data_IF_282908742873
#
_entry.id   IF_282908742873
#
_cell.length_a   1.000
_cell.length_b   1.000
_cell.length_c   1.000
_cell.angle_alpha   90.00
_cell.angle_beta   90.00
_cell.angle_gamma   90.00
#
_symmetry.space_group_name_H-M   'P 1'
#
loop_
_entity.id
_entity.type
_entity.pdbx_description
1 polymer ?
#
# COMPACT_ATOMS: atom_id res chain seq x y z
N UNK A 1 6.55 14.70 -14.61
CA UNK A 1 7.26 15.63 -15.33
C UNK A 1 8.10 16.28 -14.43
N UNK A 2 8.80 17.12 -14.84
CA UNK A 2 10.56 17.35 -14.07
C UNK A 2 9.86 17.93 -12.70
N UNK A 3 11.03 18.34 -11.54
CA UNK A 3 10.47 19.14 -10.77
C UNK A 3 10.20 20.69 -10.71
N UNK A 4 11.14 20.89 -12.00
CA UNK A 4 11.09 22.79 -12.02
C UNK A 4 9.51 22.55 -12.45
N UNK A 5 8.93 21.96 -13.86
CA UNK A 5 7.80 22.26 -14.40
C UNK A 5 6.65 21.78 -13.41
N UNK A 6 6.50 20.93 -12.07
CA UNK A 6 5.66 20.40 -11.19
C UNK A 6 5.74 21.89 -10.36
N UNK A 7 7.33 22.51 -9.93
CA UNK A 7 6.78 23.57 -8.99
C UNK A 7 6.02 24.46 -9.63
N UNK A 8 6.16 24.90 -11.01
CA UNK A 8 5.51 26.22 -11.87
C UNK A 8 4.33 26.09 -11.87
N UNK A 9 3.47 24.55 -11.92
CA UNK A 9 2.53 24.24 -11.89
C UNK A 9 1.73 24.56 -10.57
N UNK A 10 2.39 23.77 -9.56
CA UNK A 10 1.89 24.05 -8.28
C UNK A 10 1.92 25.25 -8.04
N UNK A 11 2.64 26.44 -8.24
CA UNK A 11 3.22 27.95 -8.45
C UNK A 11 1.04 28.48 -8.63
N UNK A 12 1.06 27.95 -10.34
CA UNK A 12 0.11 28.51 -10.81
C UNK A 12 -1.20 27.57 -9.90
N UNK A 13 -1.37 26.84 -9.10
CA UNK A 13 -2.50 26.32 -8.85
C UNK A 13 -2.74 27.21 -7.14
N UNK A 14 -2.14 27.57 -6.30
CA UNK A 14 -1.25 28.11 -5.25
C UNK A 14 -2.16 29.68 -5.71
N UNK A 15 -1.71 30.24 -6.60
CA UNK A 15 -1.60 31.60 -6.78
C UNK A 15 -3.16 31.58 -7.20
N UNK A 16 -3.85 30.73 -8.42
CA UNK A 16 -5.13 31.07 -8.35
C UNK A 16 -6.23 30.21 -6.90
N UNK A 17 -5.64 30.16 -5.60
CA UNK A 17 -6.31 29.61 -4.38
C UNK A 17 -6.86 28.08 -4.30
N UNK A 18 -6.03 27.29 -5.28
CA UNK A 18 -6.82 25.69 -5.67
C UNK A 18 -5.98 24.72 -4.52
N UNK A 19 -4.78 25.29 -4.04
CA UNK A 19 -3.64 24.58 -2.67
C UNK A 19 -2.98 25.69 -1.97
N UNK A 20 -2.43 25.04 -1.12
CA UNK A 20 -1.59 25.71 0.04
C UNK A 20 -0.42 26.36 -0.90
N UNK A 21 0.37 26.98 0.09
CA UNK A 21 1.98 27.13 -0.78
C UNK A 21 2.92 25.96 -0.84
N UNK A 22 3.37 25.62 -1.95
CA UNK A 22 4.23 24.39 -2.80
C UNK A 22 5.33 24.18 -2.01
N UNK A 23 6.05 25.77 -1.45
CA UNK A 23 7.27 25.66 -1.36
C UNK A 23 7.49 25.62 0.50
N UNK A 24 7.23 24.02 1.06
CA UNK A 24 7.36 24.33 2.52
C UNK A 24 7.89 22.89 2.50
N UNK A 25 8.68 22.83 3.88
CA UNK A 25 9.64 21.84 4.44
C UNK A 25 8.51 21.00 5.36
N UNK A 26 7.55 21.75 6.45
CA UNK A 26 6.01 21.11 6.97
C UNK A 26 5.06 19.81 6.29
N UNK A 27 5.48 18.90 6.98
CA UNK A 27 4.46 17.73 7.06
C UNK A 27 3.57 17.15 8.20
N UNK A 28 3.55 18.45 8.73
CA UNK A 28 2.84 18.04 10.02
C UNK A 28 1.12 19.30 9.81
N UNK A 29 0.05 18.83 10.13
CA UNK A 29 -1.03 19.71 10.48
C UNK A 29 -1.03 20.66 11.67
N UNK A 30 -1.35 21.89 11.66
CA UNK A 30 -1.58 21.91 13.60
C UNK A 30 -2.69 21.86 13.70
N UNK A 31 -2.68 22.25 15.36
CA UNK A 31 -4.15 21.00 15.80
C UNK A 31 -5.63 22.47 15.49
N UNK A 32 -5.16 23.80 15.15
CA UNK A 32 -6.40 24.58 14.83
C UNK A 32 -6.32 24.65 13.23
N UNK A 33 -6.06 23.58 12.48
CA UNK A 33 -6.59 23.20 11.31
C UNK A 33 -7.98 22.19 11.03
N UNK A 34 -9.34 23.04 11.22
CA UNK A 34 -10.07 22.48 10.59
C UNK A 34 -9.77 21.77 8.80
N UNK A 35 -9.50 19.90 9.29
CA UNK A 35 -9.34 19.22 8.63
C UNK A 35 -11.04 18.35 7.91
N UNK A 36 -11.89 18.34 8.70
CA UNK A 36 -13.27 18.18 8.45
C UNK A 36 -13.71 18.92 7.47
N UNK A 37 -13.87 20.25 7.58
CA UNK A 37 -14.06 21.49 6.71
C UNK A 37 -13.51 21.16 5.30
N UNK A 38 -12.24 20.92 5.48
CA UNK A 38 -10.85 20.78 3.90
C UNK A 38 -11.66 19.17 3.36
N UNK A 39 -11.97 18.55 3.85
CA UNK A 39 -12.80 17.16 3.37
C UNK A 39 -14.13 17.59 2.73
N UNK A 40 -14.67 18.31 3.79
CA UNK A 40 -15.98 18.17 3.45
C UNK A 40 -16.08 18.80 1.74
N UNK A 41 -15.87 19.88 1.73
CA UNK A 41 -15.80 20.68 0.15
C UNK A 41 -15.27 19.55 -1.15
N UNK A 42 -14.96 18.15 -0.96
CA UNK A 42 -14.60 17.83 -1.78
C UNK A 42 -15.50 16.44 -2.03
N UNK A 43 -16.76 16.70 -1.09
CA UNK A 43 -17.75 15.25 -1.76
C UNK A 43 -18.41 15.70 -3.03
N UNK A 44 -18.24 16.58 -3.95
CA UNK A 44 -19.32 16.82 -4.92
C UNK A 44 -18.12 16.03 -5.81
N UNK A 45 -16.97 16.15 -5.91
CA UNK A 45 -16.20 15.77 -6.69
C UNK A 45 -16.49 14.14 -7.48
N UNK A 46 -16.70 14.01 -8.48
CA UNK A 46 -17.26 12.89 -8.95
C UNK A 46 -16.27 11.86 -8.83
N UNK A 47 -15.18 11.70 -8.99
CA UNK A 47 -14.14 10.33 -9.05
C UNK A 47 -13.84 10.11 -7.21
N UNK A 48 -13.80 10.78 -6.33
CA UNK A 48 -13.09 10.47 -4.88
C UNK A 48 -14.61 11.01 -4.24
N UNK A 49 -15.50 11.45 -4.04
CA UNK A 49 -17.03 12.14 -3.09
C UNK A 49 -17.32 10.69 -2.30
N UNK A 50 -17.76 10.13 -3.54
CA UNK A 50 -18.29 8.94 -2.45
C UNK A 50 -16.95 8.18 -1.75
N UNK A 51 -15.79 8.32 -1.49
CA UNK A 51 -15.23 8.33 -0.62
C UNK A 51 -15.03 9.32 0.09
N UNK A 52 -15.12 10.33 -0.07
CA UNK A 52 -15.16 11.82 1.07
C UNK A 52 -16.07 11.14 1.84
N UNK A 53 -18.07 11.13 1.56
CA UNK A 53 -18.99 10.88 1.97
C UNK A 53 -18.54 9.63 3.33
N UNK A 54 -17.76 8.42 2.97
CA UNK A 54 -17.45 7.43 3.96
C UNK A 54 -16.25 7.94 4.89
N UNK A 55 -15.34 8.70 4.43
CA UNK A 55 -14.64 9.47 5.28
C UNK A 55 -15.14 10.08 6.26
N UNK A 56 -16.23 10.56 6.24
CA UNK A 56 -16.56 11.24 6.99
C UNK A 56 -17.74 10.69 8.01
N UNK A 57 -18.39 9.46 7.50
CA UNK A 57 -19.47 9.07 8.15
C UNK A 57 -18.82 8.25 9.32
N UNK A 58 -18.85 8.56 10.51
CA UNK A 58 -18.09 7.72 12.09
C UNK A 58 -18.98 6.43 11.58
N UNK A 59 -19.32 6.05 11.01
CA UNK A 59 -19.99 4.68 11.21
C UNK A 59 -18.99 3.98 11.00
N UNK A 60 -18.31 4.18 8.88
CA UNK A 60 -17.29 3.08 8.43
C UNK A 60 -15.80 3.47 9.59
N UNK A 61 -15.80 4.43 10.38
CA UNK A 61 -14.47 4.22 10.87
C UNK A 61 -13.27 4.64 10.48
N UNK A 62 -13.22 5.27 8.97
CA UNK A 62 -12.48 5.70 8.11
C UNK A 62 -11.38 6.92 8.31
N UNK A 63 -11.72 7.81 9.06
CA UNK A 63 -11.26 8.95 9.90
C UNK A 63 -9.94 8.50 10.66
N UNK A 64 -9.18 8.95 10.52
CA UNK A 64 -8.07 9.13 11.36
C UNK A 64 -7.27 10.47 11.10
N UNK A 65 -6.99 11.38 12.41
CA UNK A 65 -6.39 12.52 12.12
C UNK A 65 -4.51 12.13 11.61
N UNK A 66 -4.25 13.09 10.79
CA UNK A 66 -3.00 12.53 10.50
C UNK A 66 -1.52 12.35 11.46
N UNK A 67 -0.69 11.97 11.20
CA UNK A 67 0.14 11.85 11.91
C UNK A 67 1.38 12.97 11.78
N UNK A 68 1.25 14.05 13.23
CA UNK A 68 2.61 14.65 12.91
C UNK A 68 3.75 14.26 12.85
N UNK A 69 4.52 14.39 11.49
CA UNK A 69 5.83 14.28 10.65
C UNK A 69 6.75 15.04 11.86
N UNK A 70 8.20 14.74 11.58
CA UNK A 70 9.05 15.28 12.52
C UNK A 70 9.75 16.76 12.04
N UNK A 71 9.14 17.60 10.28
CA UNK A 71 9.31 18.50 9.92
C UNK A 71 8.34 20.28 9.96
N UNK A 72 8.83 20.68 10.89
CA UNK A 72 7.85 22.50 10.68
C UNK A 72 8.65 23.29 10.60
N UNK A 73 8.59 23.78 9.32
CA UNK A 73 9.30 25.64 9.08
C UNK A 73 8.53 26.64 9.58
N UNK A 74 7.25 26.67 10.72
CA UNK A 74 6.83 27.29 11.41
C UNK A 74 6.28 28.55 10.71
N UNK A 75 6.09 28.57 9.73
CA UNK A 75 5.26 29.42 8.62
C UNK A 75 3.89 29.08 7.38
N UNK A 76 4.87 27.78 7.10
CA UNK A 76 3.28 27.29 5.95
C UNK A 76 2.67 25.63 6.51
N UNK A 77 1.80 25.02 6.35
CA UNK A 77 1.19 24.08 6.86
C UNK A 77 1.67 23.22 5.42
N UNK A 78 1.71 21.65 5.59
CA UNK A 78 1.87 21.04 4.50
C UNK A 78 1.09 21.60 2.99
N UNK A 79 1.29 20.94 2.40
CA UNK A 79 0.52 21.29 0.77
C UNK A 79 -0.74 20.18 0.84
N UNK A 80 -1.77 21.12 0.88
CA UNK A 80 -3.56 20.47 0.81
C UNK A 80 -4.16 21.34 -0.09
N UNK A 81 -5.07 20.80 -0.45
CA UNK A 81 -6.29 21.66 -1.37
C UNK A 81 -6.89 22.92 -0.42
N UNK A 82 -7.47 24.03 -0.89
CA UNK A 82 -7.45 25.15 0.09
C UNK A 82 -8.96 25.40 -0.43
N UNK A 83 -9.39 24.62 -1.93
CA UNK A 83 -10.74 24.95 -2.50
C UNK A 83 -11.00 23.70 -3.53
N UNK A 84 -12.31 23.38 -3.23
CA UNK A 84 -12.61 22.81 -4.33
C UNK A 84 -12.73 22.84 -5.58
N UNK A 85 -12.86 21.92 -6.77
CA UNK A 85 -12.93 22.12 -8.48
C UNK A 85 -12.85 20.74 -8.93
N UNK A 86 -13.89 20.39 -9.54
CA UNK A 86 -13.89 19.91 -10.72
C UNK A 86 -13.01 19.85 -11.95
N UNK A 87 -12.01 21.27 -12.14
CA UNK A 87 -11.54 21.51 -13.26
C UNK A 87 -11.62 22.84 -13.69
N UNK A 88 -11.02 23.86 -13.93
CA UNK A 88 -11.25 25.13 -14.66
C UNK A 88 -10.59 24.82 -16.46
N UNK A 89 -11.43 25.75 -16.79
CA UNK A 89 -11.29 25.91 -18.59
C UNK A 89 -9.88 26.33 -18.99
N UNK A 90 -8.91 26.56 -17.83
CA UNK A 90 -7.44 27.27 -17.83
C UNK A 90 -6.60 25.98 -17.66
N UNK A 91 -6.91 25.36 -16.76
CA UNK A 91 -6.36 23.88 -16.48
C UNK A 91 -5.63 23.54 -17.84
N UNK A 92 -4.14 22.76 -17.92
CA UNK A 92 -3.71 22.14 -18.91
C UNK A 92 -4.03 20.69 -18.22
N UNK A 93 -3.66 19.50 -18.39
CA UNK A 93 -3.21 18.37 -18.22
C UNK A 93 -2.39 17.66 -17.31
N UNK A 94 -1.64 18.55 -17.05
CA UNK A 94 -0.66 18.65 -15.87
C UNK A 94 -1.45 19.34 -14.41
N UNK A 95 -1.99 20.56 -14.38
CA UNK A 95 -2.72 20.85 -13.50
C UNK A 95 -4.15 20.02 -12.76
N UNK A 96 -4.42 19.19 -13.89
CA UNK A 96 -5.38 18.65 -12.90
C UNK A 96 -4.60 17.30 -12.40
N UNK A 97 -3.36 16.57 -12.91
CA UNK A 97 -2.71 16.04 -12.72
C UNK A 97 -2.10 16.74 -11.47
N UNK A 98 -1.59 17.52 -10.87
CA UNK A 98 -1.25 17.94 -9.80
C UNK A 98 -2.35 17.99 -8.86
N UNK A 99 -3.07 18.59 -9.26
CA UNK A 99 -4.56 19.11 -8.29
C UNK A 99 -4.68 17.67 -7.95
N UNK A 100 -5.21 16.85 -8.21
CA UNK A 100 -5.69 15.26 -8.21
C UNK A 100 -4.30 14.97 -7.32
N UNK A 101 -3.30 14.70 -7.82
CA UNK A 101 -2.74 14.26 -6.73
C UNK A 101 -2.48 14.91 -5.39
N UNK A 102 -2.40 16.25 -5.20
CA UNK A 102 -2.65 17.18 -4.02
C UNK A 102 -3.78 16.26 -3.02
N UNK A 103 -5.23 16.44 -3.84
CA UNK A 103 -6.43 16.05 -3.27
C UNK A 103 -6.45 14.90 -2.77
N UNK A 104 -5.57 13.53 -3.71
CA UNK A 104 -6.07 12.48 -2.97
C UNK A 104 -4.80 12.48 -2.18
N UNK A 105 -3.30 12.71 -1.81
CA UNK A 105 -2.38 12.48 -0.60
C UNK A 105 -3.12 12.97 0.67
N UNK A 106 -4.21 14.67 0.35
CA UNK A 106 -4.39 14.63 1.60
C UNK A 106 -5.67 13.78 2.09
N UNK A 107 -6.69 13.39 0.90
CA UNK A 107 -7.64 12.15 1.86
C UNK A 107 -7.10 11.27 1.99
N UNK A 108 -5.65 10.39 1.63
CA UNK A 108 -5.20 9.32 2.36
C UNK A 108 -4.64 9.97 3.66
N UNK A 109 -4.01 11.25 3.97
CA UNK A 109 -3.19 11.17 5.13
C UNK A 109 -4.34 11.70 6.53
N UNK A 110 -5.77 11.76 6.05
CA UNK A 110 -6.67 11.66 6.81
C UNK A 110 -7.27 10.29 7.15
N UNK A 111 -6.74 9.38 6.22
CA UNK A 111 -7.88 8.21 6.33
C UNK A 111 -6.73 6.72 7.07
N UNK A 112 -7.26 6.34 7.75
CA UNK A 112 -6.88 4.96 7.96
C UNK A 112 -5.83 4.45 7.06
N UNK A 113 -4.82 3.79 7.73
CA UNK A 113 -3.93 3.20 6.89
C UNK A 113 -4.92 1.89 6.05
N UNK A 114 -3.58 0.88 5.40
CA UNK A 114 -4.24 -0.04 4.61
C UNK A 114 -4.09 -1.13 5.59
N UNK A 115 -4.21 -2.07 6.07
CA UNK A 115 -4.16 -3.11 6.85
C UNK A 115 -4.25 -4.84 5.73
N UNK A 116 -2.96 -5.67 6.02
CA UNK A 116 -2.60 -6.47 5.60
C UNK A 116 -2.27 -7.39 6.74
N UNK A 117 -2.34 -8.95 6.18
CA UNK A 117 -1.26 -9.89 6.76
C UNK A 117 -0.84 -10.73 6.04
N UNK A 118 0.79 -10.90 6.38
CA UNK A 118 1.89 -11.16 5.92
C UNK A 118 2.15 -12.94 5.99
N UNK A 119 2.19 -13.73 5.59
CA UNK A 119 2.25 -15.07 6.22
C UNK A 119 3.87 -15.57 5.70
N UNK A 120 4.57 -16.09 6.33
CA UNK A 120 5.97 -16.41 6.16
C UNK A 120 6.31 -17.75 7.01
N UNK A 121 6.49 -18.88 6.20
CA UNK A 121 6.64 -20.19 5.81
C UNK A 121 8.12 -20.63 5.68
N UNK A 122 8.97 -20.91 6.86
CA UNK A 122 10.29 -20.99 6.76
C UNK A 122 10.39 -22.91 6.80
N UNK A 123 11.14 -23.04 5.96
CA UNK A 123 11.78 -24.82 5.72
C UNK A 123 13.22 -24.98 5.61
N UNK A 124 13.48 -26.06 6.37
CA UNK A 124 14.86 -26.38 6.33
C UNK A 124 14.44 -27.51 5.29
N UNK A 125 15.76 -27.72 4.35
CA UNK A 125 16.09 -29.03 3.91
C UNK A 125 17.53 -29.32 4.16
N UNK A 126 17.49 -30.63 4.38
CA UNK A 126 19.21 -30.51 5.06
C UNK A 126 19.85 -29.72 5.52
N UNK A 127 19.18 -29.04 6.49
CA UNK A 127 20.01 -27.98 7.27
C UNK A 127 20.33 -26.61 6.70
N UNK A 128 19.51 -26.64 5.70
CA UNK A 128 19.81 -25.03 5.01
C UNK A 128 18.41 -24.76 4.60
N UNK A 129 18.09 -23.54 5.12
CA UNK A 129 16.81 -22.44 5.33
C UNK A 129 16.54 -21.57 4.04
N UNK A 130 15.07 -22.09 3.80
CA UNK A 130 14.68 -22.03 3.20
C UNK A 130 13.06 -20.69 3.31
N UNK A 131 12.70 -19.67 2.64
CA UNK A 131 11.42 -19.19 3.35
C UNK A 131 10.83 -18.70 1.68
N UNK A 132 9.25 -18.94 2.17
CA UNK A 132 8.17 -18.31 1.36
C UNK A 132 7.53 -17.01 1.78
N UNK A 133 6.90 -16.48 1.38
CA UNK A 133 6.48 -15.35 2.03
C UNK A 133 5.10 -14.86 1.29
N UNK A 134 3.56 -15.07 1.92
CA UNK A 134 2.57 -14.55 1.15
C UNK A 134 2.07 -13.04 1.87
N UNK A 135 1.42 -12.60 0.88
CA UNK A 135 0.62 -11.29 1.65
C UNK A 135 -0.82 -11.05 1.38
N UNK A 136 -2.15 -11.00 2.12
CA UNK A 136 -3.07 -10.73 1.37
C UNK A 136 -3.21 -9.05 2.42
N UNK A 137 -4.25 -8.16 1.80
CA UNK A 137 -4.88 -7.48 2.12
C UNK A 137 -5.97 -7.33 2.74
N UNK A 138 -6.20 -7.21 4.05
CA UNK A 138 -7.48 -7.26 4.66
C UNK A 138 -8.06 -6.26 4.65
N UNK A 139 -7.76 -5.21 4.67
CA UNK A 139 -8.64 -3.51 4.45
C UNK A 139 -7.86 -2.66 3.79
N UNK A 140 -8.40 -2.03 2.31
CA UNK A 140 -7.49 -1.14 1.41
C UNK A 140 -7.45 0.14 2.08
N UNK A 141 -8.70 0.54 3.12
CA UNK A 141 -8.55 2.00 3.48
C UNK A 141 -8.04 2.98 3.03
N UNK A 142 -7.39 4.04 3.05
CA UNK A 142 -6.53 4.83 1.75
C UNK A 142 -6.67 4.51 0.59
N UNK A 143 -5.89 3.05 0.12
CA UNK A 143 -5.81 2.39 -0.75
C UNK A 143 -7.41 2.68 -2.18
N UNK A 144 -8.02 2.75 -1.38
CA UNK A 144 -9.39 3.35 -2.53
C UNK A 144 -9.48 4.70 -2.86
N UNK A 145 -8.46 5.53 -2.67
CA UNK A 145 -8.37 7.10 -2.91
C UNK A 145 -6.99 7.08 -3.84
N UNK A 146 -6.27 6.75 -3.51
CA UNK A 146 -4.50 6.85 -3.51
C UNK A 146 -4.63 6.04 -4.26
N UNK A 147 -4.78 6.02 -5.85
CA UNK A 147 -4.19 4.90 -6.61
C UNK A 147 -2.66 5.57 -7.49
N UNK A 148 -1.84 5.84 -6.75
CA UNK A 148 -0.97 6.37 -6.90
C UNK A 148 0.51 4.94 -6.20
N UNK A 149 -0.52 4.45 -5.40
CA UNK A 149 0.34 3.17 -4.38
C UNK A 149 -0.65 1.90 -4.48
N UNK A 150 -0.56 0.85 -4.82
CA UNK A 150 -0.81 -0.30 -5.11
C UNK A 150 -0.19 -1.20 -4.13
N UNK A 151 -1.08 -2.00 -3.39
CA UNK A 151 -0.44 -3.35 -2.57
C UNK A 151 -0.92 -4.75 -3.52
N UNK A 152 -0.06 -5.03 -4.05
CA UNK A 152 0.33 -6.61 -4.38
C UNK A 152 -0.50 -7.83 -3.45
N UNK A 153 -1.10 -8.62 -4.21
CA UNK A 153 -1.50 -10.08 -3.40
C UNK A 153 -1.01 -11.35 -3.50
N UNK A 154 0.09 -11.64 -2.93
CA UNK A 154 0.57 -13.01 -3.04
C UNK A 154 -0.19 -14.20 -1.91
N UNK A 155 -0.88 -15.18 -2.40
CA UNK A 155 -1.53 -16.15 -2.12
C UNK A 155 -0.38 -16.74 -1.99
N UNK A 156 0.17 -17.91 -0.40
CA UNK A 156 0.81 -18.95 -0.32
C UNK A 156 -0.55 -20.14 0.30
N UNK A 157 0.29 -21.61 -0.12
CA UNK A 157 -0.82 -22.48 0.35
C UNK A 157 -0.74 -22.22 1.80
N UNK A 158 -1.81 -22.97 2.64
CA UNK A 158 -1.77 -23.68 3.91
C UNK A 158 -0.88 -24.26 3.88
N UNK A 159 0.04 -24.36 4.63
CA UNK A 159 0.93 -24.74 5.53
C UNK A 159 0.60 -25.32 7.01
N UNK A 160 0.97 -26.55 7.73
CA UNK A 160 0.53 -27.03 9.12
C UNK A 160 2.27 -27.10 9.70
N UNK A 161 2.04 -26.39 11.00
CA UNK A 161 3.64 -26.54 11.92
C UNK A 161 3.98 -27.98 11.70
N UNK A 162 5.12 -28.03 11.46
CA UNK A 162 5.42 -30.05 11.29
C UNK A 162 5.07 -30.87 9.88
N UNK A 163 4.71 -29.93 9.19
CA UNK A 163 3.87 -30.66 7.83
C UNK A 163 5.35 -31.07 6.87
N UNK A 164 5.88 -32.10 6.51
CA UNK A 164 6.18 -32.88 5.90
C UNK A 164 5.71 -32.36 4.09
N UNK A 165 6.75 -31.86 3.64
CA UNK A 165 6.76 -31.43 1.90
C UNK A 165 7.37 -32.08 1.12
N UNK A 166 7.12 -32.71 -0.09
CA UNK A 166 7.98 -33.33 -0.83
C UNK A 166 8.15 -32.56 -2.31
N UNK A 167 9.14 -31.82 -2.11
CA UNK A 167 9.29 -30.95 -3.63
C UNK A 167 10.17 -30.72 -4.46
N UNK A 168 10.53 -30.51 -5.98
CA UNK A 168 11.86 -30.53 -6.94
C UNK A 168 12.66 -28.61 -5.98
N UNK A 169 14.19 -29.51 -6.06
CA UNK A 169 14.88 -28.45 -5.94
C UNK A 169 15.88 -28.49 -7.36
N UNK A 170 15.02 -27.49 -8.07
CA UNK A 170 15.83 -27.03 -9.01
C UNK A 170 17.25 -25.58 -8.86
N UNK A 171 18.78 -26.11 -9.42
CA UNK A 171 19.42 -25.53 -9.01
C UNK A 171 19.95 -24.78 -10.67
N UNK A 172 19.68 -23.32 -10.31
CA UNK A 172 19.77 -22.00 -11.93
C UNK A 172 21.32 -21.47 -11.67
N UNK A 173 22.46 -22.21 -12.65
CA UNK A 173 23.01 -21.23 -12.40
C UNK A 173 24.13 -20.47 -11.35
N UNK A 174 23.96 -21.33 -10.15
CA UNK A 174 24.77 -20.85 -9.16
C UNK A 174 23.57 -20.33 -7.87
N UNK A 175 22.65 -20.79 -8.35
CA UNK A 175 21.44 -19.92 -6.96
C UNK A 175 20.34 -21.34 -6.91
N UNK A 176 19.86 -21.68 -5.40
CA UNK A 176 19.48 -22.68 -5.46
C UNK A 176 17.96 -22.20 -5.90
N UNK A 177 17.07 -22.31 -6.50
CA UNK A 177 15.67 -22.11 -6.59
C UNK A 177 14.82 -23.23 -6.38
N UNK A 178 14.03 -22.76 -5.39
CA UNK A 178 12.90 -23.89 -4.90
C UNK A 178 11.57 -23.18 -5.79
N UNK A 179 11.16 -24.52 -6.35
CA UNK A 179 9.90 -24.00 -7.44
C UNK A 179 8.41 -25.23 -6.42
N UNK A 180 7.86 -23.97 -5.41
CA UNK A 180 6.93 -24.83 -5.03
C UNK A 180 6.07 -25.14 -6.05
N UNK A 181 6.29 -26.91 -6.55
CA UNK A 181 4.73 -27.50 -7.36
C UNK A 181 4.07 -27.69 -6.22
N UNK A 182 2.72 -27.19 -6.91
CA UNK A 182 1.33 -27.67 -6.14
C UNK A 182 1.13 -29.09 -6.45
N UNK A 183 1.02 -30.05 -5.74
CA UNK A 183 -0.02 -30.95 -6.10
C UNK A 183 -0.55 -31.58 -4.85
N UNK A 184 -1.82 -31.34 -4.49
CA UNK A 184 -2.66 -32.18 -3.85
C UNK A 184 -2.66 -33.87 -4.39
N UNK A 185 -2.14 -34.83 -4.02
CA UNK A 185 -2.22 -36.52 -4.05
C UNK A 185 -2.39 -36.81 -2.85
N UNK A 186 -4.24 -37.54 -2.60
CA UNK A 186 -4.40 -38.55 -2.24
C UNK A 186 -4.00 -39.94 -3.16
N UNK A 187 -3.66 -41.02 -2.29
CA UNK A 187 -3.32 -41.88 -3.15
C UNK A 187 -1.78 -42.15 -3.40
N UNK A 188 -1.11 -42.02 -2.30
CA UNK A 188 0.43 -43.22 -2.12
C UNK A 188 1.03 -43.82 -2.89
N UNK A 189 1.31 -43.18 -4.12
CA UNK A 189 2.05 -44.03 -5.52
C UNK A 189 3.03 -43.03 -5.95
N UNK A 190 4.55 -42.92 -6.03
CA UNK A 190 5.05 -41.98 -6.70
C UNK A 190 5.97 -42.80 -7.58
N UNK A 191 5.78 -42.66 -9.13
CA UNK A 191 6.09 -43.01 -10.12
C UNK A 191 6.98 -41.78 -10.90
N UNK A 192 8.52 -41.74 -10.86
CA UNK A 192 8.78 -40.63 -11.24
C UNK A 192 10.35 -40.58 -11.98
N UNK A 193 10.61 -40.51 -13.17
CA UNK A 193 11.77 -40.54 -13.95
C UNK A 193 13.32 -39.19 -13.54
N UNK A 194 13.40 -38.76 -12.90
CA UNK A 194 14.22 -38.05 -12.64
C UNK A 194 14.95 -37.92 -11.25
N UNK A 195 15.76 -37.99 -10.83
CA UNK A 195 15.94 -37.70 -8.94
C UNK A 195 15.92 -37.00 -8.20
N UNK A 196 14.82 -37.45 -7.55
CA UNK A 196 14.08 -36.53 -6.18
C UNK A 196 15.15 -37.04 -5.00
N UNK A 197 16.02 -36.39 -4.49
CA UNK A 197 16.26 -37.01 -3.49
C UNK A 197 15.86 -36.55 -2.32
N UNK A 198 15.06 -37.44 -1.93
CA UNK A 198 14.07 -37.57 -0.43
C UNK A 198 15.10 -37.62 0.79
N UNK A 199 15.61 -36.45 0.80
CA UNK A 199 16.28 -36.32 2.49
C UNK A 199 15.41 -36.57 3.55
N UNK A 200 15.02 -37.60 4.37
CA UNK A 200 14.71 -37.26 5.44
C UNK A 200 15.08 -36.54 6.37
N UNK A 201 14.46 -36.05 7.46
CA UNK A 201 14.60 -35.56 8.15
C UNK A 201 14.68 -33.89 8.14
N UNK A 202 13.91 -33.42 8.96
CA UNK A 202 13.76 -32.36 10.24
C UNK A 202 12.72 -31.65 10.56
N UNK A 203 12.50 -30.94 11.63
CA UNK A 203 11.07 -30.39 12.05
C UNK A 203 10.75 -29.24 11.15
N UNK A 204 9.75 -28.40 11.06
CA UNK A 204 9.43 -27.23 10.41
C UNK A 204 8.65 -26.44 11.53
N UNK A 205 9.02 -24.81 11.57
CA UNK A 205 7.98 -23.45 11.93
C UNK A 205 7.79 -22.94 11.21
N UNK A 206 6.29 -22.99 11.51
CA UNK A 206 5.64 -22.34 10.83
C UNK A 206 5.27 -20.97 11.48
N UNK A 207 6.01 -19.61 11.18
CA UNK A 207 5.68 -18.25 11.77
C UNK A 207 4.31 -17.74 12.03
N UNK A 208 3.36 -17.60 12.54
CA UNK A 208 1.92 -17.30 12.76
C UNK A 208 1.86 -15.53 12.53
N UNK A 209 0.79 -15.08 11.46
CA UNK A 209 0.74 -14.27 10.73
C UNK A 209 0.91 -13.10 11.36
N UNK A 210 1.75 -11.79 11.03
CA UNK A 210 2.34 -10.61 11.78
C UNK A 210 1.45 -9.66 10.95
N UNK A 211 0.23 -9.08 12.05
CA UNK A 211 -0.57 -8.29 10.88
C UNK A 211 0.58 -6.45 10.76
N UNK A 212 0.34 -6.49 9.44
CA UNK A 212 1.10 -5.50 9.29
C UNK A 212 0.33 -4.32 9.11
#
# INVERSE_FOLDING_TARGET
MSSEHTMKVAEDLYQAGFISYPRTETDCFSTRTDLHTIVREQEDHPVWGSYVQRLLDPGTRLWRNPSSGGHDDKAHPPIHPTKYSAGESRWSQDHHRLYELVVRHFLACVSQPAVGAETVVEIDIAGEQFSASGRVILAKNYLDVYCFESWGSSMIPAYVHGQQVCHLLQNHMGSLVLHFFFSYLDDGLWLFHNLCVCLMGNIFFVKLPKAI
#
